data_IF_627260390415
#
_entry.id   IF_627260390415
#
_cell.length_a   1.000
_cell.length_b   1.000
_cell.length_c   1.000
_cell.angle_alpha   90.00
_cell.angle_beta   90.00
_cell.angle_gamma   90.00
#
_symmetry.space_group_name_H-M   'P 1'
#
loop_
_entity.id
_entity.type
_entity.pdbx_description
1 polymer ?
#
# COMPACT_ATOMS: atom_id res chain seq x y z
N UNK A 1 -18.71 -34.25 16.88
CA UNK A 1 -17.82 -34.47 16.34
C UNK A 1 -17.13 -33.42 15.64
N UNK A 2 -16.08 -33.28 15.64
CA UNK A 2 -14.93 -31.67 15.37
C UNK A 2 -15.08 -32.21 13.42
N UNK A 3 -15.45 -31.48 12.52
CA UNK A 3 -14.82 -31.50 11.03
C UNK A 3 -13.47 -31.06 11.17
N UNK A 4 -12.44 -32.22 11.14
CA UNK A 4 -10.71 -31.95 10.97
C UNK A 4 -11.14 -31.67 9.69
N UNK A 5 -9.63 -30.43 9.34
CA UNK A 5 -9.36 -29.06 8.63
C UNK A 5 -9.29 -29.88 7.23
N UNK A 6 -8.74 -29.42 6.11
CA UNK A 6 -8.07 -29.81 4.85
C UNK A 6 -7.16 -31.32 5.05
N UNK A 7 -7.27 -32.23 4.54
CA UNK A 7 -6.58 -33.49 4.84
C UNK A 7 -5.33 -33.35 5.00
N UNK A 8 -4.65 -33.53 5.78
CA UNK A 8 -3.05 -33.40 6.38
C UNK A 8 -2.54 -34.52 4.98
N UNK A 9 -3.19 -35.33 4.48
CA UNK A 9 -3.08 -35.94 3.32
C UNK A 9 -2.56 -35.25 1.88
N UNK A 10 -3.26 -34.30 1.76
CA UNK A 10 -3.10 -32.81 0.62
C UNK A 10 -1.40 -32.74 0.58
N UNK A 11 -1.06 -32.27 1.65
CA UNK A 11 0.09 -31.32 1.60
C UNK A 11 1.54 -32.36 2.18
N UNK A 12 0.67 -33.54 2.50
CA UNK A 12 2.03 -34.90 2.17
C UNK A 12 1.97 -35.24 0.97
N UNK A 13 0.87 -35.45 1.06
CA UNK A 13 0.98 -35.97 -1.33
C UNK A 13 1.83 -35.30 -1.91
N UNK A 14 1.45 -33.47 -2.38
CA UNK A 14 2.28 -33.17 -3.01
C UNK A 14 3.51 -32.33 -2.90
N UNK A 15 4.09 -32.45 -1.35
CA UNK A 15 5.35 -32.91 -0.73
C UNK A 15 6.12 -34.00 -1.22
N UNK A 16 5.57 -35.00 -1.12
CA UNK A 16 6.46 -36.18 -1.70
C UNK A 16 6.16 -36.08 -3.40
N UNK A 17 5.13 -35.45 -3.97
CA UNK A 17 5.00 -35.87 -5.27
C UNK A 17 6.90 -34.13 -5.76
N UNK A 18 6.76 -33.33 -4.53
CA UNK A 18 7.77 -32.37 -5.18
C UNK A 18 9.04 -32.88 -4.73
N UNK A 19 9.34 -33.78 -3.98
CA UNK A 19 10.69 -34.76 -3.62
C UNK A 19 11.08 -35.47 -4.89
N UNK A 20 9.96 -36.09 -5.70
CA UNK A 20 10.11 -36.96 -6.48
C UNK A 20 10.67 -36.18 -8.01
N UNK A 21 9.51 -34.93 -8.22
CA UNK A 21 9.86 -34.64 -9.49
C UNK A 21 9.81 -32.83 -9.11
N UNK A 22 11.38 -32.53 -8.47
CA UNK A 22 11.19 -31.08 -8.01
C UNK A 22 11.09 -30.00 -9.11
N UNK A 23 11.66 -30.62 -10.59
CA UNK A 23 11.45 -29.41 -11.79
C UNK A 23 10.32 -29.45 -12.09
N UNK A 24 9.22 -29.85 -11.84
CA UNK A 24 7.36 -30.04 -12.19
C UNK A 24 6.81 -28.68 -11.21
N UNK A 25 5.76 -28.26 -11.85
CA UNK A 25 4.95 -27.06 -11.57
C UNK A 25 4.17 -27.19 -9.87
N UNK A 26 4.51 -28.50 -9.49
CA UNK A 26 3.96 -28.69 -8.41
C UNK A 26 4.32 -28.00 -6.91
N UNK A 27 5.33 -27.62 -6.75
CA UNK A 27 5.44 -26.62 -6.01
C UNK A 27 4.75 -25.33 -5.81
N UNK A 28 3.90 -24.81 -6.82
CA UNK A 28 3.27 -23.61 -7.11
C UNK A 28 1.75 -24.31 -6.07
N UNK A 29 1.34 -25.59 -6.39
CA UNK A 29 0.20 -26.24 -5.71
C UNK A 29 0.57 -26.33 -4.15
N UNK A 30 1.88 -26.85 -4.02
CA UNK A 30 2.35 -26.83 -2.38
C UNK A 30 2.57 -25.56 -1.66
N UNK A 31 2.87 -24.70 -2.71
CA UNK A 31 3.32 -23.33 -1.91
C UNK A 31 1.33 -22.86 -1.34
N UNK A 32 0.30 -22.85 -2.45
CA UNK A 32 -0.45 -22.20 -2.14
C UNK A 32 -1.56 -23.10 -1.07
N UNK A 33 -1.14 -24.19 -0.68
CA UNK A 33 -1.86 -25.20 0.28
C UNK A 33 -1.22 -24.80 1.31
N UNK A 34 -0.14 -24.53 2.02
CA UNK A 34 0.97 -23.87 2.95
C UNK A 34 0.31 -22.22 2.87
N UNK A 35 0.28 -21.48 1.89
CA UNK A 35 -0.25 -20.18 2.35
C UNK A 35 -1.53 -20.13 2.98
N UNK A 36 -2.50 -21.04 2.22
CA UNK A 36 -3.90 -21.14 2.93
C UNK A 36 -4.11 -21.57 4.12
N UNK A 37 -3.27 -22.42 4.40
CA UNK A 37 -3.23 -22.62 5.92
C UNK A 37 -2.57 -21.53 6.94
N UNK A 38 -2.38 -20.77 6.03
CA UNK A 38 -1.61 -19.27 6.96
C UNK A 38 -0.09 -19.83 7.62
N UNK A 39 0.31 -20.63 7.11
CA UNK A 39 2.25 -20.64 7.32
C UNK A 39 2.41 -20.26 5.41
N UNK A 40 2.47 -18.74 5.30
CA UNK A 40 3.52 -18.20 4.18
C UNK A 40 5.16 -18.50 4.35
N UNK A 41 5.66 -18.99 5.34
CA UNK A 41 7.12 -18.91 5.32
C UNK A 41 7.58 -20.13 4.75
N UNK A 42 6.45 -21.32 5.14
CA UNK A 42 7.08 -23.13 4.45
C UNK A 42 5.96 -22.94 2.98
N UNK A 43 5.49 -21.84 2.86
CA UNK A 43 5.33 -21.69 1.21
C UNK A 43 6.31 -20.84 0.68
N UNK A 44 7.10 -19.86 1.43
CA UNK A 44 8.40 -18.98 0.60
C UNK A 44 9.69 -20.29 0.22
N UNK A 45 9.38 -21.32 1.24
CA UNK A 45 10.67 -22.31 1.16
C UNK A 45 10.77 -23.11 0.11
N UNK A 46 9.29 -23.60 -0.21
CA UNK A 46 8.72 -24.10 -0.96
C UNK A 46 9.04 -23.50 -2.31
N UNK A 47 8.52 -22.37 -2.70
CA UNK A 47 8.57 -21.76 -3.76
C UNK A 47 10.20 -21.84 -3.95
N UNK A 48 11.57 -21.41 -2.98
CA UNK A 48 12.67 -21.10 -3.38
C UNK A 48 13.29 -22.01 -4.12
N UNK A 49 12.92 -23.23 -3.76
CA UNK A 49 13.30 -24.68 -3.49
C UNK A 49 12.41 -25.12 -5.62
N UNK A 50 11.55 -24.65 -5.32
CA UNK A 50 11.02 -24.89 -6.89
C UNK A 50 11.67 -23.73 -7.73
N UNK A 51 12.30 -22.82 -7.49
CA UNK A 51 12.56 -21.53 -8.20
C UNK A 51 13.78 -21.94 -8.49
N UNK A 52 14.60 -22.63 -7.66
CA UNK A 52 15.73 -22.98 -8.10
C UNK A 52 16.22 -24.08 -9.39
N UNK A 53 15.17 -24.71 -9.22
CA UNK A 53 15.39 -25.55 -10.50
C UNK A 53 14.06 -24.95 -11.45
N UNK A 54 14.24 -23.73 -11.50
CA UNK A 54 13.05 -23.62 -12.62
C UNK A 54 12.87 -21.82 -12.37
N UNK A 55 14.29 -21.21 -12.62
CA UNK A 55 14.59 -19.77 -12.22
C UNK A 55 13.86 -18.79 -13.37
N UNK A 56 13.21 -19.16 -14.27
CA UNK A 56 12.16 -18.52 -15.11
C UNK A 56 10.61 -18.61 -14.59
N UNK A 57 9.97 -19.43 -13.84
CA UNK A 57 9.01 -19.26 -13.48
C UNK A 57 8.33 -18.21 -12.98
N UNK A 58 7.49 -16.87 -14.08
CA UNK A 58 7.09 -15.87 -13.83
C UNK A 58 5.82 -16.30 -12.63
N UNK A 59 5.09 -17.27 -13.03
CA UNK A 59 4.18 -17.73 -11.83
C UNK A 59 4.65 -18.22 -10.34
N UNK A 60 5.62 -18.63 -10.07
CA UNK A 60 6.44 -19.13 -9.50
C UNK A 60 7.16 -17.63 -8.51
N UNK A 61 7.89 -16.83 -9.58
CA UNK A 61 8.34 -15.62 -8.80
C UNK A 61 6.92 -14.88 -7.97
N UNK A 62 6.09 -14.63 -8.64
CA UNK A 62 4.76 -13.67 -8.17
C UNK A 62 3.66 -14.42 -7.15
N UNK A 63 3.70 -16.08 -6.79
CA UNK A 63 3.66 -16.84 -5.93
C UNK A 63 4.22 -16.04 -4.35
N UNK A 64 6.01 -15.97 -4.70
CA UNK A 64 7.35 -15.84 -3.68
C UNK A 64 6.93 -14.51 -3.26
N UNK A 65 6.53 -13.46 -4.12
CA UNK A 65 6.52 -12.06 -4.05
C UNK A 65 4.99 -12.00 -3.39
N UNK A 66 3.63 -12.44 -3.40
CA UNK A 66 2.93 -12.43 -2.37
C UNK A 66 2.99 -13.21 -1.15
N UNK A 67 3.75 -13.99 -0.62
CA UNK A 67 4.01 -14.45 0.17
C UNK A 67 5.39 -13.75 1.05
N UNK A 68 5.71 -13.17 0.61
CA UNK A 68 7.05 -12.25 1.05
C UNK A 68 5.72 -10.75 1.97
N UNK A 69 5.23 -10.68 0.91
CA UNK A 69 4.07 -9.45 1.09
C UNK A 69 3.25 -9.92 2.46
N UNK A 70 2.81 -10.50 2.13
CA UNK A 70 1.69 -11.39 3.66
C UNK A 70 2.89 -11.32 4.59
N UNK A 71 4.27 -11.67 4.84
CA UNK A 71 4.94 -11.46 6.10
C UNK A 71 5.88 -10.57 6.56
N UNK A 72 5.66 -9.45 5.28
CA UNK A 72 6.13 -8.07 5.53
C UNK A 72 7.33 -8.07 5.41
N UNK A 73 8.11 -8.67 4.49
CA UNK A 73 9.73 -8.87 3.81
C UNK A 73 9.50 -8.07 2.27
N UNK A 74 8.78 -6.48 2.42
CA UNK A 74 8.76 -6.01 1.32
C UNK A 74 9.58 -5.55 0.36
N UNK A 75 10.79 -5.55 1.07
CA UNK A 75 11.62 -4.52 0.41
C UNK A 75 12.09 -6.64 -0.89
N UNK A 76 12.46 -7.45 -0.30
CA UNK A 76 12.43 -9.10 -0.63
C UNK A 76 11.19 -9.09 -2.08
N UNK A 77 9.83 -8.85 -1.63
CA UNK A 77 8.96 -9.07 -2.39
C UNK A 77 8.92 -8.01 -3.68
N UNK A 78 9.56 -6.64 -3.80
CA UNK A 78 9.33 -5.50 -4.50
C UNK A 78 10.80 -6.26 -5.55
N UNK A 79 11.88 -7.03 -5.15
CA UNK A 79 13.21 -7.17 -5.96
C UNK A 79 12.13 -8.30 -6.61
N UNK A 80 11.36 -9.16 -5.90
CA UNK A 80 11.25 -10.53 -7.06
C UNK A 80 10.00 -10.08 -7.74
N UNK A 81 9.18 -9.13 -7.72
CA UNK A 81 7.98 -8.50 -8.53
C UNK A 81 9.04 -8.06 -9.78
N UNK A 82 9.77 -6.85 -8.93
CA UNK A 82 10.38 -6.58 -10.58
C UNK A 82 10.65 -7.26 -11.38
N UNK A 83 11.64 -8.32 -10.74
CA UNK A 83 12.12 -9.34 -11.64
C UNK A 83 11.38 -9.83 -12.63
N UNK A 84 9.74 -10.18 -12.28
CA UNK A 84 8.90 -10.40 -13.33
C UNK A 84 8.38 -9.48 -14.06
N UNK A 85 8.23 -8.10 -13.83
CA UNK A 85 7.91 -7.03 -14.46
C UNK A 85 9.28 -7.59 -15.74
N UNK A 86 9.96 -7.18 -14.89
CA UNK A 86 11.11 -6.75 -16.33
C UNK A 86 11.35 -8.10 -17.46
N UNK A 87 10.35 -9.13 -17.32
CA UNK A 87 10.12 -10.38 -18.38
C UNK A 87 8.63 -10.15 -18.75
N UNK A 88 7.76 -9.50 -17.92
CA UNK A 88 6.54 -9.69 -18.66
C UNK A 88 6.04 -8.31 -17.62
N UNK A 89 6.08 -7.05 -18.52
CA UNK A 89 5.63 -5.74 -17.56
C UNK A 89 4.34 -5.84 -17.59
N UNK A 90 3.77 -6.52 -18.39
CA UNK A 90 1.93 -6.59 -18.74
C UNK A 90 1.66 -7.10 -17.65
N UNK A 91 1.73 -8.38 -17.26
CA UNK A 91 1.42 -8.97 -16.33
C UNK A 91 0.77 -8.37 -14.63
N UNK A 92 -0.30 -8.57 -14.69
CA UNK A 92 -1.66 -8.06 -14.19
C UNK A 92 -1.40 -8.37 -12.51
N UNK A 93 -1.52 -9.17 -12.02
CA UNK A 93 -0.87 -9.86 -10.60
C UNK A 93 0.54 -9.04 -10.24
N UNK A 94 1.70 -9.40 -11.12
CA UNK A 94 3.14 -8.85 -10.40
C UNK A 94 2.73 -7.12 -10.05
N UNK A 95 1.72 -6.45 -11.23
CA UNK A 95 1.77 -5.30 -11.16
C UNK A 95 0.89 -4.53 -10.44
N UNK A 96 -0.25 -5.63 -9.32
CA UNK A 96 -0.88 -5.24 -8.42
C UNK A 96 -0.10 -5.49 -6.86
N UNK A 97 0.82 -6.10 -6.65
CA UNK A 97 1.40 -6.92 -5.62
C UNK A 97 2.74 -5.91 -6.00
N UNK A 98 3.43 -5.56 -6.48
CA UNK A 98 4.25 -4.40 -6.58
C UNK A 98 3.93 -3.08 -5.96
N UNK A 99 2.63 -2.68 -6.74
CA UNK A 99 2.09 -1.32 -6.29
C UNK A 99 1.54 -1.73 -4.38
N UNK A 100 0.76 -2.53 -4.25
CA UNK A 100 0.91 -2.83 -2.75
C UNK A 100 2.22 -2.94 -1.49
N UNK A 101 3.24 -3.75 -2.47
CA UNK A 101 4.22 -3.56 -1.86
C UNK A 101 5.25 -1.80 -1.68
N UNK A 102 5.03 -1.18 -3.02
CA UNK A 102 5.40 -0.15 -2.07
C UNK A 102 4.64 0.88 -1.55
N UNK A 103 3.15 0.66 -1.65
CA UNK A 103 2.10 1.41 -0.46
C UNK A 103 2.71 0.81 0.81
N UNK A 104 3.22 -0.33 0.65
CA UNK A 104 3.01 -0.97 2.31
C UNK A 104 4.60 -0.19 3.18
N UNK A 105 5.60 -0.07 2.00
CA UNK A 105 7.28 0.34 2.41
C UNK A 105 7.23 2.11 2.47
N UNK A 106 6.31 2.55 2.12
CA UNK A 106 5.43 4.08 2.53
C UNK A 106 6.33 4.80 0.84
N UNK A 107 6.65 4.01 0.29
CA UNK A 107 7.30 4.76 -1.14
C UNK A 107 6.21 5.07 -2.17
N UNK A 108 5.61 6.00 -1.24
CA UNK A 108 4.28 6.63 -2.11
C UNK A 108 4.54 7.51 -4.18
N UNK A 109 5.93 7.43 -3.65
CA UNK A 109 6.26 8.17 -5.60
C UNK A 109 6.19 6.81 -6.39
N UNK A 110 7.03 6.13 -6.07
CA UNK A 110 7.05 4.24 -6.78
C UNK A 110 5.51 4.06 -6.91
N UNK A 111 4.91 4.06 -6.02
CA UNK A 111 3.67 3.24 -6.14
C UNK A 111 2.56 3.86 -7.44
N UNK A 112 2.61 5.29 -6.84
CA UNK A 112 1.79 6.40 -8.01
C UNK A 112 2.55 6.06 -9.89
N UNK A 113 3.50 5.94 -9.42
CA UNK A 113 4.13 5.93 -10.86
C UNK A 113 4.23 4.44 -11.68
N UNK A 114 3.67 3.40 -10.46
CA UNK A 114 3.43 2.03 -11.55
C UNK A 114 2.17 2.08 -11.45
N UNK A 115 1.16 2.61 -10.44
CA UNK A 115 -0.17 2.42 -10.73
C UNK A 115 -0.31 3.29 -12.16
N UNK A 116 -0.14 4.60 -12.39
CA UNK A 116 -0.49 5.01 -13.56
C UNK A 116 -0.09 4.01 -14.82
N UNK A 117 1.00 3.28 -15.15
CA UNK A 117 1.34 2.59 -16.07
C UNK A 117 0.55 1.53 -15.81
N UNK A 118 0.22 1.32 -14.70
CA UNK A 118 -0.89 -0.10 -14.91
C UNK A 118 -2.17 0.65 -14.67
N UNK A 119 -2.68 2.21 -14.61
CA UNK A 119 -4.06 2.14 -15.30
C UNK A 119 -3.92 2.07 -16.94
N UNK A 120 -2.75 2.80 -17.48
CA UNK A 120 -2.93 2.66 -18.81
C UNK A 120 -2.73 1.74 -19.79
N UNK A 121 -2.60 0.17 -18.88
CA UNK A 121 -2.21 -0.89 -19.51
C UNK A 121 -4.00 -1.64 -19.56
N UNK A 122 -4.26 -1.02 -18.13
CA UNK A 122 -5.51 -1.97 -17.57
C UNK A 122 -6.97 -1.13 -17.47
N UNK A 123 -7.11 -0.86 -17.69
CA UNK A 123 -8.43 0.56 -18.00
C UNK A 123 -9.84 0.23 -17.13
N UNK A 124 -9.91 -1.29 -17.39
CA UNK A 124 -11.13 -1.78 -17.28
C UNK A 124 -11.05 -2.92 -16.10
N UNK A 125 -9.77 -2.72 -15.53
CA UNK A 125 -9.95 -3.81 -14.15
C UNK A 125 -10.55 -3.36 -13.19
N UNK A 126 -11.46 -4.25 -12.67
CA UNK A 126 -11.62 -3.38 -11.13
C UNK A 126 -11.44 -3.18 -10.15
N UNK A 127 -9.99 -3.78 -10.10
CA UNK A 127 -9.14 -3.44 -8.92
C UNK A 127 -8.63 -2.11 -9.27
N UNK A 128 -8.65 -1.15 -9.79
CA UNK A 128 -8.87 -0.02 -9.94
C UNK A 128 -10.08 1.27 -9.49
N UNK A 129 -11.03 0.23 -9.09
CA UNK A 129 -11.88 0.91 -8.35
C UNK A 129 -11.67 1.75 -6.82
N UNK A 130 -10.68 1.51 -5.95
CA UNK A 130 -10.06 2.73 -5.33
C UNK A 130 -9.44 3.69 -5.56
N UNK A 131 -8.80 3.87 -6.67
CA UNK A 131 -8.23 4.23 -7.39
C UNK A 131 -8.74 5.58 -8.45
N UNK A 132 -9.22 6.46 -8.30
CA UNK A 132 -9.65 7.31 -9.48
C UNK A 132 -8.98 7.49 -10.23
N UNK A 133 -9.50 7.37 -11.38
CA UNK A 133 -8.63 7.65 -12.67
C UNK A 133 -8.02 9.42 -12.53
N UNK A 134 -6.86 9.48 -12.84
CA UNK A 134 -6.19 10.90 -12.85
C UNK A 134 -7.19 11.84 -13.50
N UNK A 135 -8.11 12.78 -12.43
CA UNK A 135 -9.10 13.85 -13.21
C UNK A 135 -8.23 14.42 -14.37
N UNK A 136 -8.59 14.22 -15.40
CA UNK A 136 -7.95 14.42 -16.59
C UNK A 136 -7.01 15.74 -16.20
N UNK A 137 -5.67 15.86 -15.85
CA UNK A 137 -4.53 17.02 -16.08
C UNK A 137 -5.86 18.25 -16.58
N UNK A 138 -6.34 18.52 -15.82
CA UNK A 138 -6.69 20.04 -15.93
C UNK A 138 -5.60 21.09 -16.31
N UNK A 139 -4.98 21.11 -17.32
CA UNK A 139 -4.10 22.37 -17.63
C UNK A 139 -4.73 23.16 -17.42
N UNK A 140 -3.65 23.58 -15.98
CA UNK A 140 -4.63 25.17 -15.61
C UNK A 140 -3.97 25.94 -16.98
N UNK A 141 -4.74 26.59 -17.69
CA UNK A 141 -4.45 27.30 -18.73
C UNK A 141 -4.32 28.72 -17.51
N UNK A 142 -3.67 29.76 -17.10
CA UNK A 142 -3.95 30.59 -16.57
C UNK A 142 -3.92 32.04 -16.65
N UNK A 143 -5.73 31.47 -17.24
CA UNK A 143 -6.46 32.46 -17.50
C UNK A 143 -7.66 32.35 -16.81
N UNK A 144 -8.05 32.58 -15.54
CA UNK A 144 -9.15 33.10 -15.28
C UNK A 144 -8.43 33.38 -13.50
N UNK A 145 -8.02 35.05 -12.63
CA UNK A 145 -8.37 35.29 -11.46
C UNK A 145 -9.26 34.38 -10.84
N UNK A 146 -8.97 33.55 -9.91
CA UNK A 146 -9.81 33.17 -8.76
C UNK A 146 -8.77 32.78 -7.05
N UNK A 147 -8.98 33.88 -6.46
CA UNK A 147 -8.61 34.23 -5.08
C UNK A 147 -8.86 32.86 -4.95
N UNK A 148 -8.59 32.15 -3.46
CA UNK A 148 -9.33 31.14 -2.82
C UNK A 148 -9.16 31.77 -1.79
N UNK A 149 -10.66 31.96 -0.89
CA UNK A 149 -11.00 32.22 0.06
C UNK A 149 -11.30 30.53 0.69
N UNK A 150 -10.57 30.74 2.03
CA UNK A 150 -10.60 29.94 2.98
C UNK A 150 -12.19 29.87 3.57
N UNK A 151 -12.99 29.17 3.36
CA UNK A 151 -14.35 29.43 3.83
C UNK A 151 -13.79 28.43 5.46
N UNK A 152 -14.16 29.62 6.63
CA UNK A 152 -14.25 29.28 7.88
C UNK A 152 -15.40 28.59 8.15
N UNK A 153 -15.01 27.10 8.76
CA UNK A 153 -16.28 25.92 9.31
C UNK A 153 -16.84 26.53 10.01
N UNK A 154 -18.14 27.76 9.76
CA UNK A 154 -19.00 27.95 10.92
C UNK A 154 -19.46 26.80 11.72
N UNK A 155 -19.24 26.49 12.92
CA UNK A 155 -20.09 25.98 14.00
C UNK A 155 -21.14 27.08 14.53
N UNK A 156 -22.29 26.50 14.10
CA UNK A 156 -23.53 27.63 14.71
C UNK A 156 -23.61 27.23 15.98
N UNK A 157 -23.93 27.93 16.70
CA UNK A 157 -24.03 27.38 17.83
C UNK A 157 -25.04 28.87 18.96
N UNK A 158 -25.68 28.77 18.89
CA UNK A 158 -26.66 30.04 19.56
C UNK A 158 -27.55 29.11 20.05
N UNK A 159 -28.75 29.27 21.72
CA UNK A 159 -28.01 30.37 22.45
C UNK A 159 -29.05 29.95 23.97
N UNK A 160 -27.97 30.15 24.83
CA UNK A 160 -28.78 30.16 26.57
C UNK A 160 -27.82 29.82 27.69
N UNK A 161 -27.79 30.78 28.46
CA UNK A 161 -28.11 31.81 29.21
C UNK A 161 -27.84 31.50 30.47
N UNK A 162 -26.93 32.62 30.96
CA UNK A 162 -27.02 33.07 32.19
C UNK A 162 -25.69 31.99 33.62
N UNK A 163 -25.36 32.78 33.67
CA UNK A 163 -24.32 33.27 34.98
C UNK A 163 -24.09 32.64 36.29
N UNK A 164 -22.46 32.97 36.28
CA UNK A 164 -22.12 32.97 38.00
C UNK A 164 -20.62 31.97 38.36
N UNK A 165 -19.70 32.37 38.49
CA UNK A 165 -18.60 32.52 39.50
C UNK A 165 -17.95 31.78 39.69
N UNK A 166 -16.44 31.79 39.47
CA UNK A 166 -15.66 31.74 40.72
C UNK A 166 -14.33 30.76 40.11
N UNK A 167 -13.16 31.20 40.53
CA UNK A 167 -11.77 31.24 40.85
C UNK A 167 -10.64 30.80 40.37
N UNK A 168 -9.68 30.74 39.95
CA UNK A 168 -8.52 30.12 40.59
C UNK A 168 -7.47 30.16 39.52
N UNK A 169 -6.07 31.04 40.13
CA UNK A 169 -5.11 31.18 39.49
C UNK A 169 -4.54 30.17 38.65
N UNK A 170 -3.59 30.57 37.25
CA UNK A 170 -2.34 31.63 37.41
C UNK A 170 -1.46 31.62 36.10
N UNK A 171 -1.58 33.18 35.88
CA UNK A 171 -0.07 33.82 35.90
C UNK A 171 1.01 33.37 34.62
N UNK A 172 1.41 34.32 33.75
CA UNK A 172 1.45 35.68 34.18
C UNK A 172 2.01 36.21 32.24
N UNK A 173 1.14 37.06 31.84
CA UNK A 173 1.13 37.90 30.41
C UNK A 173 2.62 38.93 30.53
N UNK A 174 3.20 38.56 29.22
CA UNK A 174 4.38 39.79 29.52
C UNK A 174 4.53 40.44 28.27
N UNK A 175 3.23 41.89 28.07
CA UNK A 175 3.54 42.62 26.78
C UNK A 175 4.71 43.69 27.28
N UNK A 176 5.09 44.30 26.10
CA UNK A 176 5.71 45.32 25.36
C UNK A 176 6.84 46.11 26.19
N UNK A 177 7.98 46.06 25.39
CA UNK A 177 8.64 47.59 25.60
C UNK A 177 8.73 48.27 24.17
N UNK A 178 8.06 49.22 23.36
CA UNK A 178 8.63 50.62 24.11
C UNK A 178 9.41 51.30 22.98
N UNK A 179 8.39 52.45 22.40
CA UNK A 179 9.37 52.89 21.62
C UNK A 179 8.86 53.84 20.78
N UNK A 180 7.73 54.97 21.49
CA UNK A 180 7.52 56.81 21.03
C UNK A 180 8.46 57.31 20.92
N UNK A 181 9.03 57.96 19.47
CA UNK A 181 9.29 59.08 19.23
C UNK A 181 8.66 60.27 18.09
N UNK A 182 8.26 60.98 18.76
CA UNK A 182 6.98 61.76 18.42
C UNK A 182 7.96 63.53 17.68
N UNK A 183 8.04 63.83 16.50
CA UNK A 183 7.88 65.13 16.21
C UNK A 183 8.30 65.56 14.70
N UNK A 184 6.73 66.40 13.64
CA UNK A 184 7.34 67.48 13.19
C UNK A 184 6.52 68.08 13.53
N UNK A 185 6.87 69.74 12.88
CA UNK A 185 7.83 70.02 12.33
C UNK A 185 8.86 71.37 11.90
N UNK A 186 9.15 72.01 10.84
CA UNK A 186 9.73 72.84 10.48
C UNK A 186 9.49 73.05 8.51
#
# INVERSE_FOLDING_TARGET
MPELGPPANKIEELRRRFEEQPASRIFLQLAEEYRRLGLPEQAIEVLEAGLAKRPGDLSGMVALGRCRLEIGLLEAAVETLEGVIARDAAHLVANKLLIEAHLQLGDAERAGQRLELYKLLNAADPWLAPYPAPTALRYNTPESGYTVQVAEMGLGGHAGGGQLAGCGAAGVCLAAAGGWGSREPA
#
